data_IF_154077534743
#
_entry.id   IF_154077534743
#
_cell.length_a   1.000
_cell.length_b   1.000
_cell.length_c   1.000
_cell.angle_alpha   90.00
_cell.angle_beta   90.00
_cell.angle_gamma   90.00
#
_symmetry.space_group_name_H-M   'P 1'
#
loop_
_entity.id
_entity.type
_entity.pdbx_description
1 polymer ?
#
# COMPACT_ATOMS: atom_id res chain seq x y z
N UNK A 1 24.32 5.11 0.89
CA UNK A 1 23.71 5.09 2.39
C UNK A 1 24.62 6.03 2.99
N UNK A 2 25.89 5.56 3.15
CA UNK A 2 26.73 5.75 4.64
C UNK A 2 26.83 7.17 4.60
N UNK A 3 26.46 8.07 4.13
CA UNK A 3 26.78 9.26 3.95
C UNK A 3 25.09 10.70 4.37
N UNK A 4 24.14 9.07 4.04
CA UNK A 4 22.67 9.88 4.34
C UNK A 4 22.04 9.45 5.88
N UNK A 5 21.51 10.67 6.31
CA UNK A 5 20.96 10.02 7.29
C UNK A 5 19.77 9.86 7.27
N UNK A 6 19.45 8.23 7.72
CA UNK A 6 18.06 7.47 7.35
C UNK A 6 16.98 7.61 8.72
N UNK A 7 15.78 8.14 8.58
CA UNK A 7 15.12 7.99 9.44
C UNK A 7 14.06 7.16 9.31
N UNK A 8 13.39 6.39 9.99
CA UNK A 8 12.45 5.66 10.46
C UNK A 8 11.37 6.01 9.62
N UNK A 9 10.84 5.64 9.22
CA UNK A 9 9.24 5.90 8.38
C UNK A 9 8.44 5.59 8.93
N UNK A 10 7.89 6.71 9.84
CA UNK A 10 6.74 5.41 11.00
C UNK A 10 5.48 6.17 10.26
N UNK A 11 5.57 7.32 9.63
CA UNK A 11 4.30 7.90 9.13
C UNK A 11 4.36 9.32 8.22
N UNK A 12 3.69 9.70 7.20
CA UNK A 12 3.52 10.64 6.57
C UNK A 12 2.70 10.48 5.42
N UNK A 13 2.97 10.95 3.75
CA UNK A 13 2.38 10.63 2.95
C UNK A 13 2.96 10.44 1.32
N UNK A 14 2.91 9.74 0.64
CA UNK A 14 3.82 9.39 0.08
C UNK A 14 2.61 9.90 -1.58
N UNK A 15 3.35 10.64 -1.97
CA UNK A 15 2.76 10.53 -3.80
C UNK A 15 3.29 10.34 -4.84
N UNK A 16 2.45 9.64 -6.00
CA UNK A 16 2.81 8.85 -6.91
C UNK A 16 2.32 10.01 -8.17
N UNK A 17 2.79 9.27 -9.14
CA UNK A 17 1.98 9.58 -10.77
C UNK A 17 2.20 8.67 -11.09
N UNK A 18 1.21 7.51 -10.88
CA UNK A 18 0.98 6.08 -11.69
C UNK A 18 0.11 6.47 -13.23
N UNK A 19 0.65 5.68 -13.90
CA UNK A 19 0.74 6.05 -15.57
C UNK A 19 -0.61 5.52 -16.10
N UNK A 20 -1.77 5.30 -15.07
CA UNK A 20 -3.10 5.79 -15.60
C UNK A 20 -3.77 5.97 -14.97
N UNK A 21 -4.06 6.47 -13.75
CA UNK A 21 -5.16 7.18 -13.18
C UNK A 21 -4.05 8.51 -12.74
N UNK A 22 -3.27 8.82 -12.98
CA UNK A 22 -2.80 9.94 -12.40
C UNK A 22 -2.15 9.96 -11.15
N UNK A 23 -2.30 10.96 -10.30
CA UNK A 23 -1.87 11.50 -8.96
C UNK A 23 -2.43 11.03 -8.53
N UNK A 24 -1.54 10.39 -7.09
CA UNK A 24 -2.55 9.35 -5.83
C UNK A 24 -1.13 9.88 -5.31
N UNK A 25 -2.08 10.63 -3.96
CA UNK A 25 -1.74 10.75 -2.52
C UNK A 25 -1.65 9.91 -1.46
N UNK A 26 -1.50 8.91 -0.90
CA UNK A 26 -1.96 8.12 0.16
C UNK A 26 -0.88 8.21 1.44
N UNK A 27 -1.36 8.99 2.77
CA UNK A 27 -1.02 8.42 4.04
C UNK A 27 -0.72 7.37 4.05
N UNK A 28 0.50 6.78 4.92
CA UNK A 28 1.29 5.77 5.25
C UNK A 28 1.07 5.58 6.67
N UNK A 29 1.06 5.10 7.34
CA UNK A 29 1.22 4.39 8.97
C UNK A 29 2.34 3.34 8.68
N UNK A 30 3.79 3.08 9.73
CA UNK A 30 4.61 1.68 9.50
C UNK A 30 4.12 0.57 10.87
N UNK A 31 3.69 -0.10 11.15
CA UNK A 31 3.33 -0.57 12.45
C UNK A 31 4.53 -2.13 12.41
N UNK A 32 5.48 -1.93 13.87
CA UNK A 32 5.83 -3.22 14.14
C UNK A 32 5.18 -4.65 14.47
N UNK A 33 5.26 -5.85 14.07
CA UNK A 33 4.45 -7.00 14.02
C UNK A 33 5.08 -7.55 15.52
N UNK A 34 4.21 -7.92 16.52
CA UNK A 34 4.58 -8.55 17.59
C UNK A 34 5.48 -9.75 17.88
N UNK A 35 6.30 -9.92 18.09
CA UNK A 35 7.30 -11.35 17.58
C UNK A 35 8.11 -11.68 17.11
N UNK A 36 7.72 -10.94 15.78
CA UNK A 36 8.57 -10.54 13.92
C UNK A 36 9.08 -9.81 14.69
N UNK A 37 10.45 -9.27 15.11
CA UNK A 37 11.26 -8.00 14.85
C UNK A 37 11.76 -7.54 13.27
N UNK A 38 11.57 -8.43 12.97
CA UNK A 38 12.04 -8.12 11.12
C UNK A 38 10.73 -8.02 10.50
N UNK A 39 9.43 -7.86 10.54
CA UNK A 39 8.61 -7.73 9.88
C UNK A 39 7.95 -6.27 10.45
N UNK A 40 7.19 -5.99 9.32
CA UNK A 40 6.68 -4.36 9.07
C UNK A 40 5.05 -4.66 9.06
N UNK A 41 4.31 -3.99 9.46
CA UNK A 41 3.18 -3.70 8.52
C UNK A 41 2.84 -2.06 8.28
N UNK A 42 2.61 -1.89 6.72
CA UNK A 42 2.75 -0.76 5.91
C UNK A 42 1.13 -0.64 6.07
N UNK A 43 0.20 0.31 6.25
CA UNK A 43 -0.66 0.61 6.00
C UNK A 43 -0.51 1.89 5.15
N UNK A 44 -1.20 1.66 3.90
CA UNK A 44 -1.64 2.85 3.00
C UNK A 44 -3.41 3.38 2.99
N UNK A 45 -3.45 4.44 3.05
CA UNK A 45 -5.38 5.08 3.31
C UNK A 45 -4.81 6.12 1.90
N UNK A 46 -6.41 7.13 1.94
CA UNK A 46 -6.53 8.00 1.50
C UNK A 46 -7.79 8.59 2.21
N UNK A 47 -7.97 9.68 2.03
CA UNK A 47 -9.08 10.69 2.52
C UNK A 47 -10.23 10.29 2.24
N UNK A 48 -11.72 9.76 2.24
CA UNK A 48 -12.64 9.34 1.80
C UNK A 48 -13.37 10.08 0.77
N UNK A 49 -13.52 9.77 -0.60
CA UNK A 49 -14.23 10.58 -1.46
C UNK A 49 -13.31 11.55 -1.85
N UNK A 50 -12.20 11.15 -1.98
CA UNK A 50 -10.99 12.12 -2.63
C UNK A 50 -10.71 11.44 -4.17
N UNK A 51 -10.15 12.33 -4.84
CA UNK A 51 -9.41 11.56 -6.02
C UNK A 51 -8.72 10.40 -6.05
N UNK A 52 -7.68 10.32 -5.26
CA UNK A 52 -6.68 9.26 -4.70
C UNK A 52 -7.68 8.26 -4.36
N UNK A 53 -8.76 8.44 -3.52
CA UNK A 53 -9.97 7.08 -3.49
C UNK A 53 -10.01 6.82 -4.01
N UNK A 54 -10.86 7.49 -5.41
CA UNK A 54 -11.29 6.77 -6.66
C UNK A 54 -10.15 6.14 -7.24
N UNK A 55 -8.69 6.85 -7.31
CA UNK A 55 -7.98 6.54 -8.23
C UNK A 55 -7.64 4.75 -8.03
N UNK A 56 -7.68 4.47 -6.68
CA UNK A 56 -7.34 3.17 -5.67
C UNK A 56 -8.10 2.08 -5.93
N UNK A 57 -9.79 2.47 -6.13
CA UNK A 57 -10.84 1.47 -6.06
C UNK A 57 -11.09 1.21 -8.02
N UNK A 58 -10.25 2.45 -8.99
CA UNK A 58 -9.84 2.11 -10.10
C UNK A 58 -9.21 0.67 -10.57
N UNK A 59 -8.02 0.92 -9.58
CA UNK A 59 -6.76 0.02 -9.86
C UNK A 59 -7.13 -1.03 -9.49
N UNK A 60 -8.19 -1.33 -7.46
CA UNK A 60 -8.49 -2.24 -7.19
C UNK A 60 -8.96 -3.25 -8.24
N UNK A 61 -9.96 -2.70 -8.96
CA UNK A 61 -11.02 -3.36 -9.96
C UNK A 61 -10.32 -4.24 -11.43
N UNK A 62 -9.23 -3.53 -11.81
CA UNK A 62 -8.09 -4.28 -12.42
C UNK A 62 -7.77 -5.59 -12.37
N UNK A 63 -8.07 -6.01 -10.89
CA UNK A 63 -8.02 -7.80 -10.97
C UNK A 63 -8.16 -8.40 -11.78
N UNK A 64 -6.79 -8.85 -12.68
CA UNK A 64 -7.28 -9.76 -12.86
C UNK A 64 -6.86 -11.57 -12.47
N UNK A 65 -8.41 -11.98 -12.31
CA UNK A 65 -8.37 -13.28 -11.15
C UNK A 65 -7.53 -13.89 -10.71
N UNK A 66 -7.22 -13.26 -9.44
CA UNK A 66 -6.12 -13.99 -8.45
C UNK A 66 -6.97 -14.39 -7.10
N UNK A 67 -8.37 -14.26 -7.30
CA UNK A 67 -9.26 -14.41 -6.45
C UNK A 67 -8.90 -15.66 -5.99
N UNK A 68 -9.66 -16.36 -7.30
CA UNK A 68 -9.93 -17.60 -7.45
C UNK A 68 -8.90 -18.81 -6.89
N UNK A 69 -7.74 -18.31 -7.37
CA UNK A 69 -6.63 -18.75 -6.91
C UNK A 69 -6.29 -19.56 -5.75
N UNK A 70 -6.18 -18.19 -4.80
CA UNK A 70 -5.94 -18.59 -3.17
C UNK A 70 -7.30 -19.05 -2.48
N UNK A 71 -8.30 -19.58 -3.23
CA UNK A 71 -9.39 -19.81 -2.55
C UNK A 71 -8.95 -21.56 -2.89
N UNK A 72 -8.53 -21.57 -4.25
CA UNK A 72 -8.58 -23.18 -4.54
C UNK A 72 -7.12 -23.55 -4.10
N UNK A 73 -6.35 -22.87 -3.96
CA UNK A 73 -5.01 -23.18 -2.93
C UNK A 73 -4.95 -23.99 -1.12
N UNK A 74 -6.55 -23.26 -0.58
CA UNK A 74 -6.62 -23.66 0.59
C UNK A 74 -7.35 -24.64 0.83
N UNK A 75 -7.90 -25.10 -0.65
CA UNK A 75 -8.56 -26.80 -0.68
C UNK A 75 -7.88 -27.82 -0.92
N UNK A 76 -6.40 -27.75 -0.84
CA UNK A 76 -5.88 -28.71 -1.42
C UNK A 76 -4.78 -28.93 -0.16
#
# INVERSE_FOLDING_TARGET
WSQHRVWECTFGVKRFMHPIVGRVDVDYETFPVPGEPDQQLFVYSTQPASASNDALRILASWRTDQTDAAALESLR
#
